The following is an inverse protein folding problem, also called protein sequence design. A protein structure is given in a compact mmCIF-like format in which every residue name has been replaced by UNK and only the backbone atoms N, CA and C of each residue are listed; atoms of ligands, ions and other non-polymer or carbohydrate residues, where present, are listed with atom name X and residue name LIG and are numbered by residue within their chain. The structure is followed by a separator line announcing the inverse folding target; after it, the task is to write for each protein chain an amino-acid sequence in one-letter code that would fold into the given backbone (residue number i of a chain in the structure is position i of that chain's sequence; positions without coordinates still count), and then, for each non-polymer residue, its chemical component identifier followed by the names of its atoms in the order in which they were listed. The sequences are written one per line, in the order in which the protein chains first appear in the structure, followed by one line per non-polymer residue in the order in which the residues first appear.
data_IF_309639443476
#
_entry.id   IF_309639443476
#
_cell.length_a   1.000
_cell.length_b   1.000
_cell.length_c   1.000
_cell.angle_alpha   90.00
_cell.angle_beta   90.00
_cell.angle_gamma   90.00
#
_symmetry.space_group_name_H-M   'P 1'
#
loop_
_entity.id
_entity.type
_entity.pdbx_description
1 polymer ?
#
# COMPACT_ATOMS: atom_id res chain seq x y z
N UNK A 1 2.22 14.33 -0.79
CA UNK A 1 2.90 13.24 -1.42
C UNK A 1 2.88 13.04 -2.64
N UNK A 2 1.79 13.67 -3.31
CA UNK A 2 0.50 13.31 -4.66
C UNK A 2 1.45 14.77 -5.60
N UNK A 3 2.36 14.24 -6.65
CA UNK A 3 2.20 15.43 -7.48
C UNK A 3 1.36 15.93 -8.43
N UNK A 4 0.00 14.81 -8.77
CA UNK A 4 -0.95 15.25 -8.99
C UNK A 4 -1.74 16.65 -8.30
N UNK A 5 -1.52 15.68 -6.47
CA UNK A 5 -2.34 17.35 -5.72
C UNK A 5 -1.83 18.32 -5.61
N UNK A 6 -0.38 18.43 -5.61
CA UNK A 6 0.00 19.61 -5.85
C UNK A 6 0.43 20.37 -6.93
N UNK A 7 0.06 20.26 -8.37
CA UNK A 7 -0.68 20.80 -9.22
C UNK A 7 -2.30 21.47 -9.22
N UNK A 8 -2.95 20.43 -8.08
CA UNK A 8 -4.15 20.64 -7.85
C UNK A 8 -4.26 22.23 -6.99
N UNK A 9 -3.51 21.79 -5.91
CA UNK A 9 -3.01 23.11 -5.09
C UNK A 9 -2.60 24.50 -5.52
N UNK A 10 -1.99 24.50 -6.56
CA UNK A 10 -1.36 25.65 -7.16
C UNK A 10 -2.41 26.22 -8.39
N UNK A 11 -3.58 25.17 -8.74
CA UNK A 11 -4.67 25.77 -9.55
C UNK A 11 -5.51 26.85 -8.42
N UNK A 12 -5.41 26.11 -7.59
CA UNK A 12 -6.37 26.72 -6.23
C UNK A 12 -5.65 27.68 -5.81
N UNK A 13 -4.42 28.56 -6.46
CA UNK A 13 -3.92 30.31 -5.41
C UNK A 13 -2.62 28.99 -4.80
N UNK A 14 -2.79 28.41 -3.82
CA UNK A 14 -1.72 27.71 -2.98
C UNK A 14 -0.18 27.65 -3.42
N UNK A 15 0.33 28.00 -3.66
CA UNK A 15 2.09 28.36 -4.56
C UNK A 15 2.85 27.65 -3.41
N UNK A 16 3.12 28.23 -2.16
CA UNK A 16 3.76 27.68 -1.29
C UNK A 16 3.99 25.92 -0.93
N UNK A 17 4.17 25.23 -1.42
CA UNK A 17 3.88 23.52 -1.59
C UNK A 17 5.40 23.15 -1.84
N UNK A 18 5.78 22.16 -0.84
CA UNK A 18 6.61 21.33 -1.02
C UNK A 18 6.75 20.04 -1.42
N UNK A 19 6.91 19.08 -2.21
CA UNK A 19 6.79 17.76 -2.63
C UNK A 19 7.21 16.79 -1.11
N UNK A 20 6.71 16.37 -0.41
CA UNK A 20 7.43 15.24 0.58
C UNK A 20 6.92 14.09 0.08
N UNK A 21 7.83 13.08 -0.33
CA UNK A 21 7.44 11.80 -0.47
C UNK A 21 7.04 10.51 0.76
N UNK A 22 6.58 9.31 0.44
CA UNK A 22 6.41 9.08 2.27
C UNK A 22 7.82 7.77 1.48
N UNK A 23 8.59 7.47 2.33
CA UNK A 23 10.14 7.07 2.67
C UNK A 23 9.46 5.95 3.95
N UNK A 24 10.87 5.71 4.39
CA UNK A 24 11.16 4.34 5.01
C UNK A 24 12.09 5.12 6.51
N UNK A 25 11.92 4.45 7.71
CA UNK A 25 12.07 4.42 8.75
C UNK A 25 12.29 3.07 9.36
N UNK A 26 13.42 2.69 10.55
CA UNK A 26 13.70 1.60 10.31
C UNK A 26 12.61 1.17 11.54
N UNK A 27 11.93 2.37 11.99
CA UNK A 27 10.91 2.05 13.14
C UNK A 27 9.21 1.93 12.89
N UNK A 28 9.58 1.62 11.25
CA UNK A 28 8.36 1.14 10.87
C UNK A 28 8.23 -0.09 10.68
N UNK A 29 9.36 -1.10 10.64
CA UNK A 29 9.52 -2.50 10.65
C UNK A 29 9.07 -3.17 12.01
N UNK A 30 7.85 -3.17 12.29
CA UNK A 30 7.62 -3.58 14.26
C UNK A 30 6.40 -4.74 14.01
N UNK A 31 5.76 -5.12 13.15
CA UNK A 31 4.97 -6.30 13.23
C UNK A 31 5.63 -7.34 13.42
N UNK A 32 5.12 -8.02 14.32
CA UNK A 32 5.90 -9.53 14.03
C UNK A 32 6.03 -10.30 13.37
N UNK A 33 6.19 -11.59 13.12
CA UNK A 33 6.33 -12.63 12.26
C UNK A 33 5.27 -14.08 12.99
N UNK A 34 4.01 -13.60 12.28
CA UNK A 34 3.48 -15.16 13.13
C UNK A 34 2.57 -15.62 12.25
N UNK A 35 1.86 -17.12 12.67
CA UNK A 35 1.35 -17.68 11.51
C UNK A 35 0.31 -16.59 11.00
N UNK A 36 0.02 -17.33 9.54
CA UNK A 36 -0.90 -15.89 8.75
C UNK A 36 -2.06 -17.32 9.13
N UNK A 37 -3.37 -17.17 9.61
CA UNK A 37 -3.90 -18.01 9.62
C UNK A 37 -5.98 -16.85 8.97
N UNK A 38 -5.41 -15.66 8.69
CA UNK A 38 -6.34 -14.63 8.10
C UNK A 38 -5.95 -14.85 6.27
N UNK A 39 -6.98 -14.92 5.35
CA UNK A 39 -6.57 -15.42 3.62
C UNK A 39 -5.94 -14.24 3.26
N UNK A 40 -7.31 -13.65 3.71
CA UNK A 40 -6.99 -11.71 3.02
C UNK A 40 -7.62 -10.99 3.77
N UNK A 41 -6.98 -9.73 3.60
CA UNK A 41 -7.39 -8.74 4.89
C UNK A 41 -7.62 -7.78 4.08
N UNK A 42 -8.59 -6.79 4.47
CA UNK A 42 -9.15 -5.48 4.02
C UNK A 42 -9.04 -4.29 5.26
N UNK A 43 -8.62 -3.43 5.10
CA UNK A 43 -8.96 -2.10 6.40
C UNK A 43 -9.16 -0.71 5.93
N UNK A 44 -9.85 -0.20 6.25
CA UNK A 44 -10.32 1.10 6.19
C UNK A 44 -11.97 1.78 5.83
N UNK A 45 -12.07 2.30 5.28
CA UNK A 45 -13.28 2.96 4.71
C UNK A 45 -14.14 1.79 4.03
N UNK A 46 -15.61 1.40 4.21
CA UNK A 46 -16.42 0.14 3.33
C UNK A 46 -17.25 1.31 2.56
N UNK A 47 -17.66 0.73 1.48
CA UNK A 47 -18.47 1.55 0.33
C UNK A 47 -19.07 -0.02 -0.50
N UNK A 48 -19.76 0.08 -1.12
CA UNK A 48 -20.39 -0.72 -1.57
C UNK A 48 -19.32 -2.21 -3.00
N UNK A 49 -18.59 -0.91 -3.68
CA UNK A 49 -17.35 -1.46 -4.21
C UNK A 49 -16.25 -2.99 -3.44
N UNK A 50 -15.54 -2.02 -2.59
CA UNK A 50 -14.92 -2.48 -1.30
C UNK A 50 -15.79 -3.91 -0.67
N UNK A 51 -17.10 -3.64 -0.62
CA UNK A 51 -18.10 -4.85 -0.17
C UNK A 51 -18.34 -6.10 -1.00
N UNK A 52 -18.51 -5.55 -2.22
CA UNK A 52 -18.90 -6.45 -3.40
C UNK A 52 -17.44 -7.47 -3.47
N UNK A 53 -16.05 -7.12 -3.32
CA UNK A 53 -14.97 -7.90 -3.41
C UNK A 53 -15.07 -8.87 -2.39
N UNK A 54 -14.78 -8.31 -1.00
CA UNK A 54 -14.86 -9.19 -0.09
C UNK A 54 -15.83 -10.08 0.30
N UNK A 55 -17.07 -10.03 -0.11
CA UNK A 55 -18.12 -10.64 0.00
C UNK A 55 -18.41 -11.76 -1.49
N UNK A 56 -17.49 -11.55 -2.35
CA UNK A 56 -17.18 -12.55 -3.19
C UNK A 56 -16.08 -13.25 -2.48
N UNK A 57 -15.04 -12.85 -1.96
CA UNK A 57 -13.58 -13.92 -1.64
C UNK A 57 -14.31 -14.72 -0.65
N UNK A 58 -15.35 -14.33 0.32
CA UNK A 58 -15.88 -14.83 1.62
C UNK A 58 -17.05 -16.00 0.64
N UNK A 59 -17.72 -15.90 -0.36
CA UNK A 59 -18.81 -16.45 -1.14
C UNK A 59 -17.17 -17.88 -1.86
N UNK A 60 -16.03 -17.47 -1.93
CA UNK A 60 -15.44 -18.74 -2.34
C UNK A 60 -14.59 -19.53 -1.12
N UNK A 61 -15.09 -19.31 -0.21
CA UNK A 61 -14.80 -20.24 0.80
C UNK A 61 -13.42 -19.59 1.51
N UNK A 62 -13.11 -18.05 1.18
CA UNK A 62 -11.91 -17.76 2.20
C UNK A 62 -11.70 -17.18 3.42
N UNK A 63 -11.26 -17.05 4.42
CA UNK A 63 -10.86 -16.50 5.70
C UNK A 63 -10.51 -14.62 5.46
N UNK A 64 -11.83 -14.21 5.39
CA UNK A 64 -11.90 -12.77 4.83
C UNK A 64 -12.03 -11.88 6.18
N UNK A 65 -10.80 -11.07 6.40
CA UNK A 65 -11.00 -10.22 7.24
C UNK A 65 -11.41 -8.83 6.89
N UNK A 66 -12.31 -7.83 7.33
CA UNK A 66 -12.87 -6.43 6.59
C UNK A 66 -13.16 -5.30 8.15
N UNK A 67 -12.03 -4.49 8.17
CA UNK A 67 -11.96 -3.52 9.62
C UNK A 67 -12.28 -2.01 8.87
N UNK A 68 -13.30 -1.62 9.46
CA UNK A 68 -13.24 0.07 9.71
C UNK A 68 -12.93 0.37 11.06
N UNK A 69 -12.39 1.61 11.24
CA UNK A 69 -11.88 2.27 12.33
C UNK A 69 -10.80 1.82 13.46
N UNK A 70 -9.97 0.73 12.74
CA UNK A 70 -8.90 -1.02 13.36
C UNK A 70 -7.78 0.30 13.52
N UNK A 71 -6.94 0.93 14.40
CA UNK A 71 -5.54 1.29 14.66
C UNK A 71 -4.71 1.26 15.33
N UNK A 72 -3.14 1.19 15.46
CA UNK A 72 -2.32 0.62 16.34
C UNK A 72 -1.84 -0.31 15.98
N UNK A 73 -1.99 -1.06 17.56
CA UNK A 73 -1.23 -2.52 17.65
C UNK A 73 -2.71 -3.59 17.50
N UNK A 74 -3.95 -3.17 17.15
CA UNK A 74 -5.12 -3.90 17.06
C UNK A 74 -5.02 -4.16 15.50
N UNK A 75 -4.92 -2.86 14.82
CA UNK A 75 -4.60 -3.58 13.33
C UNK A 75 -3.22 -4.08 12.86
N UNK A 76 -2.09 -3.96 13.67
CA UNK A 76 -0.86 -4.33 13.23
C UNK A 76 -0.96 -6.23 13.96
N UNK A 77 -2.17 -6.30 14.89
CA UNK A 77 -2.26 -8.28 14.66
C UNK A 77 -2.98 -8.47 13.45
N UNK A 78 -3.75 -7.95 13.00
CA UNK A 78 -4.36 -8.53 11.98
C UNK A 78 -3.82 -8.22 10.76
N UNK A 79 -2.62 -7.29 10.33
CA UNK A 79 -1.50 -7.58 9.50
C UNK A 79 -0.70 -8.53 9.60
N UNK A 80 -0.33 -8.76 10.89
CA UNK A 80 0.60 -10.19 11.37
C UNK A 80 0.07 -11.06 10.46
N UNK A 81 -1.04 -11.50 10.83
CA UNK A 81 -2.12 -12.83 10.76
C UNK A 81 -2.20 -12.80 9.04
N UNK A 82 -2.33 -11.63 8.68
CA UNK A 82 -2.76 -12.02 6.90
C UNK A 82 -2.12 -12.37 5.58
N UNK A 83 -2.18 -13.50 5.08
CA UNK A 83 -1.30 -13.61 3.78
C UNK A 83 -1.27 -12.75 3.00
N UNK A 84 -2.57 -12.40 2.52
CA UNK A 84 -2.61 -11.38 1.55
C UNK A 84 -3.38 -9.66 2.14
N UNK A 85 -2.81 -8.83 2.16
CA UNK A 85 -3.41 -7.66 2.57
C UNK A 85 -4.33 -6.65 0.77
N UNK A 86 -5.16 -6.56 0.91
CA UNK A 86 -5.85 -6.22 -0.39
C UNK A 86 -5.71 -4.49 -0.29
N UNK A 87 -5.48 -4.21 -1.29
CA UNK A 87 -5.54 -2.51 -1.51
C UNK A 87 -6.96 -2.50 -2.81
N UNK A 88 -7.93 -1.38 -2.47
CA UNK A 88 -9.17 -0.93 -3.16
C UNK A 88 -9.09 0.82 -3.18
N UNK A 89 -9.02 0.89 -4.46
CA UNK A 89 -9.29 2.47 -4.41
C UNK A 89 -11.17 3.02 -3.67
N UNK A 90 -11.00 4.01 -3.04
CA UNK A 90 -12.57 4.00 -2.44
C UNK A 90 -13.34 5.08 -3.42
N UNK A 91 -12.54 5.57 -4.07
CA UNK A 91 -12.83 6.72 -5.67
C UNK A 91 -12.74 6.21 -6.61
N UNK A 92 -13.19 6.21 -7.85
CA UNK A 92 -12.79 5.67 -9.29
C UNK A 92 -11.78 7.09 -9.55
N UNK A 93 -11.20 7.92 -8.63
CA UNK A 93 -10.20 9.35 -9.13
C UNK A 93 -8.81 8.15 -8.84
N UNK A 94 -8.81 7.10 -7.95
CA UNK A 94 -8.05 5.63 -8.48
C UNK A 94 -6.25 6.12 -7.91
N UNK A 95 -6.20 7.08 -7.01
CA UNK A 95 -4.86 7.49 -6.22
C UNK A 95 -4.29 6.19 -5.52
N UNK A 96 -3.57 5.93 -5.81
CA UNK A 96 -2.52 4.99 -5.02
C UNK A 96 -2.36 5.50 -3.64
N UNK A 97 -2.68 4.55 -2.90
CA UNK A 97 -2.90 4.73 -0.94
C UNK A 97 -1.23 4.34 -0.92
N UNK A 98 -0.01 5.42 -1.00
CA UNK A 98 0.99 4.69 -0.89
C UNK A 98 1.25 5.20 0.53
N UNK A 99 0.44 6.17 1.12
CA UNK A 99 0.77 6.08 3.10
C UNK A 99 0.36 4.75 3.04
N UNK A 100 -0.59 3.98 2.95
CA UNK A 100 -0.99 2.72 3.43
C UNK A 100 -0.01 1.37 2.68
N UNK A 101 0.40 1.34 1.77
CA UNK A 101 0.80 0.42 1.24
C UNK A 101 2.40 0.27 1.59
N UNK A 102 2.99 1.73 2.08
CA UNK A 102 4.82 1.97 2.80
C UNK A 102 4.70 0.69 3.78
N UNK A 103 3.62 1.29 4.65
CA UNK A 103 4.07 0.46 6.25
C UNK A 103 3.57 -0.67 5.76
N UNK A 104 3.00 -1.53 5.01
CA UNK A 104 2.92 -3.12 4.81
C UNK A 104 4.04 -3.14 4.18
N UNK A 105 5.23 -3.03 3.30
CA UNK A 105 6.45 -3.39 2.70
C UNK A 105 7.06 -3.08 3.62
N UNK A 106 7.57 -1.99 4.49
CA UNK A 106 8.01 -2.25 6.43
C UNK A 106 7.90 -3.10 6.47
N UNK A 107 7.21 -3.69 6.45
CA UNK A 107 6.64 -5.01 7.10
C UNK A 107 6.39 -6.54 6.60
N UNK A 108 7.22 -6.03 5.41
CA UNK A 108 7.21 -7.85 4.61
C UNK A 108 6.18 -7.81 4.06
N UNK A 109 4.86 -7.24 4.35
CA UNK A 109 3.52 -7.48 3.66
C UNK A 109 2.85 -8.00 2.36
N UNK A 110 2.51 -8.78 2.11
CA UNK A 110 2.63 -9.25 0.87
C UNK A 110 0.99 -8.36 -0.16
N UNK A 111 1.12 -7.80 -0.48
CA UNK A 111 0.10 -6.48 -1.27
C UNK A 111 -0.84 -7.05 -2.34
N UNK A 112 -2.20 -6.73 -2.62
CA UNK A 112 -2.83 -6.86 -3.96
C UNK A 112 -3.09 -5.10 -4.09
N UNK A 113 -2.96 -4.82 -4.74
CA UNK A 113 -3.59 -3.06 -5.23
C UNK A 113 -4.58 -3.48 -6.62
N UNK A 114 -5.50 -3.05 -6.09
CA UNK A 114 -6.35 -2.09 -8.03
C UNK A 114 -5.62 -1.08 -8.39
N UNK A 115 -5.49 -1.47 -9.58
CA UNK A 115 -4.43 -0.34 -10.43
C UNK A 115 -5.50 0.38 -10.66
N UNK A 116 -4.46 1.83 -10.57
CA UNK A 116 -5.05 3.02 -10.60
C UNK A 116 -5.18 3.90 -12.09
N UNK A 117 -4.27 5.62 -11.83
CA UNK A 117 -3.87 6.20 -13.03
C UNK A 117 -2.71 6.53 -12.17
N UNK A 118 -1.50 6.49 -11.28
CA UNK A 118 -0.82 6.75 -11.23
C UNK A 118 0.43 5.56 -11.56
N UNK A 119 0.63 5.51 -13.01
CA UNK A 119 1.29 4.69 -13.50
C UNK A 119 2.90 4.86 -13.08
N UNK A 120 3.41 5.82 -13.38
CA UNK A 120 4.70 6.01 -12.53
C UNK A 120 4.94 5.61 -11.39
N UNK A 121 4.18 5.62 -10.18
CA UNK A 121 4.19 5.50 -9.01
C UNK A 121 4.07 3.79 -8.53
N UNK A 122 3.17 3.37 -9.42
CA UNK A 122 2.54 1.67 -9.73
C UNK A 122 3.56 0.96 -9.95
N UNK A 123 4.61 1.69 -11.54
CA UNK A 123 5.73 1.12 -12.01
C UNK A 123 6.75 1.00 -11.28
N UNK A 124 6.90 2.25 -10.37
CA UNK A 124 8.02 2.05 -8.89
C UNK A 124 7.64 1.17 -7.98
N UNK A 125 6.37 0.55 -7.80
CA UNK A 125 6.33 -0.50 -6.74
C UNK A 125 5.84 -1.78 -7.44
N UNK A 126 5.93 -1.82 -8.55
CA UNK A 126 5.82 -3.28 -8.98
C UNK A 126 6.16 -4.52 -8.91
N UNK A 127 7.51 -3.95 -8.42
CA UNK A 127 8.29 -5.16 -7.95
C UNK A 127 7.72 -5.89 -6.60
N UNK A 128 7.34 -5.00 -5.78
CA UNK A 128 6.76 -5.41 -4.31
C UNK A 128 5.47 -5.44 -3.72
N UNK A 129 4.11 -4.70 -5.23
CA UNK A 129 2.96 -4.91 -5.12
C UNK A 129 2.80 -5.65 -6.02
N UNK A 130 1.85 -6.32 -5.78
CA UNK A 130 0.45 -7.09 -7.26
C UNK A 130 -0.08 -6.02 -7.47
N UNK A 131 0.09 -5.14 -8.53
CA UNK A 131 -1.54 -4.21 -9.49
C UNK A 131 -2.48 -5.34 -10.33
N UNK A 132 -3.40 -5.00 -9.88
CA UNK A 132 -4.85 -5.89 -10.58
C UNK A 132 -5.75 -5.23 -11.37
N UNK A 133 -6.44 -5.05 -12.21
CA UNK A 133 -7.84 -4.71 -12.29
C UNK A 133 -8.93 -4.58 -11.32
N UNK A 134 -9.70 -4.22 -11.04
CA UNK A 134 -10.43 -4.45 -10.14
C UNK A 134 -11.50 -5.64 -10.49
N UNK A 135 -11.60 -5.83 -11.71
CA UNK A 135 -12.33 -7.36 -12.23
C UNK A 135 -11.48 -8.49 -11.54
N UNK A 136 -10.64 -7.95 -11.93
CA UNK A 136 -9.41 -9.54 -11.77
C UNK A 136 -9.17 -9.26 -10.23
N UNK A 137 -9.97 -8.72 -9.02
CA UNK A 137 -8.73 -8.82 -7.85
C UNK A 137 -9.29 -10.03 -7.46
N UNK A 138 -10.38 -10.46 -7.20
CA UNK A 138 -10.79 -11.83 -7.13
C UNK A 138 -10.07 -13.21 -7.22
N UNK A 139 -9.74 -13.27 -8.45
CA UNK A 139 -8.62 -13.90 -9.10
C UNK A 139 -7.61 -13.97 -9.23
N UNK A 140 -6.96 -13.19 -8.86
CA UNK A 140 -5.00 -12.51 -7.96
C UNK A 140 -5.40 -13.36 -7.04
N UNK A 141 -6.17 -12.53 -5.67
CA UNK A 141 -6.03 -13.10 -4.67
C UNK A 141 -6.20 -14.47 -4.70
N UNK A 142 -6.79 -15.58 -5.22
CA UNK A 142 -7.12 -17.02 -5.37
C UNK A 142 -5.88 -17.75 -5.91
N UNK A 143 -5.06 -16.98 -7.39
CA UNK A 143 -3.88 -17.45 -7.52
C UNK A 143 -3.10 -17.28 -6.52
N UNK A 144 -2.73 -16.00 -5.98
CA UNK A 144 -1.47 -15.88 -5.32
C UNK A 144 -1.60 -16.51 -3.75
N UNK A 145 -2.96 -16.81 -3.37
CA UNK A 145 -3.26 -17.56 -2.27
C UNK A 145 -2.22 -19.01 -2.27
N UNK A 146 -1.98 -19.39 -3.41
CA UNK A 146 -1.49 -21.23 -3.66
C UNK A 146 -0.11 -20.99 -4.01
N UNK A 147 0.64 -19.72 -3.70
CA UNK A 147 1.88 -19.34 -3.92
C UNK A 147 2.68 -18.68 -3.20
N UNK A 148 2.80 -19.45 -1.94
CA UNK A 148 3.65 -19.01 -0.75
C UNK A 148 4.92 -18.80 -0.98
N UNK A 149 5.92 -19.71 -1.86
CA UNK A 149 7.26 -19.28 -2.10
C UNK A 149 7.14 -17.59 -2.64
N UNK A 150 6.37 -17.71 -4.21
CA UNK A 150 6.29 -16.39 -4.59
C UNK A 150 5.65 -15.27 -4.19
N UNK A 151 4.89 -15.31 -3.04
CA UNK A 151 4.25 -14.24 -2.37
C UNK A 151 5.78 -13.42 -1.36
N UNK A 152 6.20 -14.65 -0.49
CA UNK A 152 7.35 -14.16 -0.09
C UNK A 152 8.72 -13.47 -1.21
N UNK A 153 9.37 -14.22 -1.87
CA UNK A 153 9.97 -13.22 -3.16
C UNK A 153 9.46 -11.74 -3.25
N UNK A 154 8.16 -11.83 -3.54
CA UNK A 154 7.81 -10.28 -3.95
C UNK A 154 7.46 -9.57 -2.42
N UNK A 155 7.37 -9.88 -1.36
CA UNK A 155 7.26 -9.04 -0.38
C UNK A 155 8.99 -8.95 0.14
N UNK A 156 9.68 -9.39 0.13
CA UNK A 156 11.56 -9.09 0.41
C UNK A 156 11.52 -7.95 -0.88
N UNK A 157 11.01 -8.36 -1.89
CA UNK A 157 11.58 -7.34 -2.73
C UNK A 157 10.99 -6.11 -2.58
N UNK A 158 9.41 -6.14 -2.16
CA UNK A 158 8.55 -4.71 -1.82
C UNK A 158 9.31 -4.44 -0.28
N UNK A 159 10.07 -4.78 0.73
CA UNK A 159 10.81 -4.19 1.67
C UNK A 159 11.88 -3.48 1.41
N UNK A 160 12.49 -4.17 0.60
CA UNK A 160 13.85 -3.61 -0.18
C UNK A 160 13.88 -2.32 -0.79
N UNK A 161 12.84 -2.38 -1.66
CA UNK A 161 12.31 -1.42 -2.35
C UNK A 161 12.10 -0.07 -1.61
N UNK A 162 11.23 -0.24 -0.73
CA UNK A 162 10.89 0.87 0.04
C UNK A 162 12.10 1.32 1.26
N UNK A 163 13.11 0.41 1.64
CA UNK A 163 14.19 0.44 2.37
C UNK A 163 15.19 1.31 2.08
N UNK A 164 15.54 1.75 0.54
CA UNK A 164 15.93 2.01 -0.79
C UNK A 164 15.69 3.57 -0.71
N UNK A 165 14.51 4.37 0.32
CA UNK A 165 13.89 5.37 -0.12
C UNK A 165 13.69 6.24 1.56
N UNK A 166 14.40 6.33 2.06
CA UNK A 166 14.78 6.74 3.75
C UNK A 166 13.91 8.34 3.36
N UNK A 167 13.05 7.93 4.45
CA UNK A 167 12.27 10.10 4.69
C UNK A 167 13.06 10.91 4.77
N UNK A 168 14.09 10.36 5.40
CA UNK A 168 14.72 11.38 5.70
C UNK A 168 15.44 12.05 4.73
N UNK A 169 15.65 11.85 3.65
CA UNK A 169 15.63 12.05 2.13
C UNK A 169 14.90 13.35 1.70
N UNK A 170 13.73 12.61 1.49
CA UNK A 170 12.09 13.24 1.26
C UNK A 170 11.69 14.34 2.15
N UNK A 171 12.54 14.44 3.55
CA UNK A 171 12.09 15.37 4.32
C UNK A 171 13.42 16.79 4.17
N UNK A 172 14.44 16.13 3.74
CA UNK A 172 15.46 17.32 3.65
C UNK A 172 15.27 17.83 2.20
N UNK A 173 14.49 17.22 0.76
CA UNK A 173 14.31 17.92 -0.44
C UNK A 173 13.41 18.99 0.26
N UNK A 174 12.11 18.18 0.73
CA UNK A 174 10.93 19.44 1.18
C UNK A 174 11.32 20.74 2.32
N UNK A 175 12.32 20.72 2.99
CA UNK A 175 12.57 21.62 3.64
C UNK A 175 14.01 22.82 3.02
N UNK A 176 14.46 21.89 1.67
CA UNK A 176 15.31 22.98 1.10
C UNK A 176 16.62 22.63 1.67
N UNK A 177 16.62 21.73 2.40
CA UNK A 177 18.12 21.70 3.36
C UNK A 177 19.04 20.79 2.34
N UNK A 178 18.71 20.32 1.25
CA UNK A 178 19.81 19.76 0.55
C UNK A 178 20.62 20.62 -0.50
N UNK A 179 21.88 20.82 0.11
CA UNK A 179 23.00 21.20 -0.63
C UNK A 179 23.51 21.06 -2.12
N UNK A 180 22.78 19.95 -2.80
CA UNK A 180 23.00 19.74 -4.13
C UNK A 180 22.35 20.42 -5.34
N UNK A 181 21.55 21.36 -4.76
CA UNK A 181 20.76 22.26 -5.53
C UNK A 181 20.95 23.77 -5.56
N UNK A 182 21.94 24.21 -4.86
CA UNK A 182 22.20 25.34 -4.78
C UNK A 182 23.72 25.81 -5.29
N UNK A 183 23.09 26.35 -6.77
CA UNK A 183 24.37 26.91 -7.35
C UNK A 183 24.92 28.26 -6.97
#
# INVERSE_FOLDING_TARGET
YSYQNIQELKRLGINNVAHCGIGYEPELTKIPQVEEDIDILFYGSLNDRRIAILKELKNKGLNVAGFVGTYGEKRDKFIARSKIILNIHYYEARVFEIVRVSYLLANRKFVISEAGLDDDLEKLFSEGVVFSNYKELVERCIDYLKEERHRKEITEKGFNLIRQHPQSVFLKQALGLDKSFRD
#
